data_IF_759916503589
#
_entry.id   IF_759916503589
#
_cell.length_a   1.000
_cell.length_b   1.000
_cell.length_c   1.000
_cell.angle_alpha   90.00
_cell.angle_beta   90.00
_cell.angle_gamma   90.00
#
_symmetry.space_group_name_H-M   'P 1'
#
loop_
_entity.id
_entity.type
_entity.pdbx_description
1 polymer ?
#
# COMPACT_ATOMS: atom_id res chain seq x y z
N UNK A 1 -19.68 1.50 -5.68
CA UNK A 1 -18.64 0.50 -6.36
C UNK A 1 -19.72 -0.49 -7.32
N UNK A 2 -20.14 -1.35 -6.25
CA UNK A 2 -20.75 -2.59 -7.05
C UNK A 2 -21.90 -1.80 -7.75
N UNK A 3 -23.11 -0.84 -7.47
CA UNK A 3 -24.12 -0.43 -8.05
C UNK A 3 -23.58 0.33 -9.06
N UNK A 4 -22.08 0.96 -9.45
CA UNK A 4 -22.01 1.72 -10.11
C UNK A 4 -21.66 0.75 -11.64
N UNK A 5 -21.10 -0.46 -11.35
CA UNK A 5 -20.66 -1.79 -11.83
C UNK A 5 -21.63 -2.71 -12.91
N UNK A 6 -23.00 -2.79 -11.91
CA UNK A 6 -24.25 -3.06 -12.57
C UNK A 6 -25.39 -2.06 -13.63
N UNK A 7 -24.67 -0.61 -12.75
CA UNK A 7 -25.73 0.55 -14.30
C UNK A 7 -24.93 0.28 -15.34
N UNK A 8 -22.98 -0.03 -15.55
CA UNK A 8 -22.59 -0.22 -16.53
C UNK A 8 -22.77 -1.43 -17.26
N UNK A 9 -23.42 -2.24 -17.01
CA UNK A 9 -23.41 -3.47 -17.35
C UNK A 9 -22.94 -5.04 -16.86
N UNK A 10 -21.98 -4.43 -15.95
CA UNK A 10 -21.07 -5.72 -14.95
C UNK A 10 -21.96 -5.44 -13.39
N UNK A 11 -22.95 -6.47 -13.61
CA UNK A 11 -23.26 -6.85 -12.20
C UNK A 11 -22.39 -7.85 -11.96
N UNK A 12 -21.96 -7.52 -10.00
CA UNK A 12 -21.15 -8.91 -9.86
C UNK A 12 -22.08 -9.12 -8.01
N UNK A 13 -22.02 -10.16 -7.98
CA UNK A 13 -22.50 -10.60 -6.31
C UNK A 13 -21.31 -11.14 -5.97
N UNK A 14 -21.15 -10.66 -4.99
CA UNK A 14 -19.99 -10.85 -3.70
C UNK A 14 -20.40 -12.27 -3.06
N UNK A 15 -20.31 -13.21 -2.52
CA UNK A 15 -20.32 -14.05 -2.31
C UNK A 15 -18.69 -14.17 -1.08
N UNK A 16 -19.25 -13.92 0.14
CA UNK A 16 -18.31 -13.89 1.21
C UNK A 16 -19.34 -14.65 2.41
N UNK A 17 -18.23 -15.47 2.73
CA UNK A 17 -18.29 -16.81 3.26
C UNK A 17 -17.82 -16.19 5.41
N UNK A 18 -16.79 -15.27 5.55
CA UNK A 18 -16.34 -14.81 6.70
C UNK A 18 -16.20 -13.83 7.09
N UNK A 19 -17.02 -13.44 8.13
CA UNK A 19 -17.39 -12.37 8.80
C UNK A 19 -16.07 -11.51 9.43
N UNK A 20 -15.15 -11.48 9.16
CA UNK A 20 -13.73 -10.56 9.65
C UNK A 20 -12.98 -10.23 8.82
N UNK A 21 -13.56 -10.50 7.11
CA UNK A 21 -12.49 -9.76 6.07
C UNK A 21 -12.55 -8.65 5.98
N UNK A 22 -11.77 -7.63 5.79
CA UNK A 22 -11.40 -6.11 5.13
C UNK A 22 -11.87 -6.45 3.96
N UNK A 23 -13.53 -6.10 3.34
CA UNK A 23 -13.42 -5.82 1.43
C UNK A 23 -13.03 -4.38 1.05
N UNK A 24 -12.15 -4.64 0.23
CA UNK A 24 -11.55 -3.84 -0.83
C UNK A 24 -11.85 -4.26 -2.23
N UNK A 25 -11.18 -2.92 -2.95
CA UNK A 25 -11.05 -2.83 -4.40
C UNK A 25 -9.95 -4.43 -5.08
N UNK A 26 -9.28 -4.92 -4.34
CA UNK A 26 -8.68 -6.39 -4.80
C UNK A 26 -9.87 -7.24 -5.15
N UNK A 27 -11.19 -7.62 -4.12
CA UNK A 27 -11.97 -8.52 -4.04
C UNK A 27 -12.74 -8.12 -5.21
N UNK A 28 -13.17 -6.88 -5.76
CA UNK A 28 -14.07 -6.23 -7.21
C UNK A 28 -13.43 -7.06 -7.43
N UNK A 29 -11.96 -6.58 -8.00
CA UNK A 29 -11.00 -6.87 -9.26
C UNK A 29 -10.89 -8.43 -9.27
N UNK A 30 -10.77 -9.14 -8.52
CA UNK A 30 -10.90 -10.70 -8.48
C UNK A 30 -12.70 -11.25 -9.14
N UNK A 31 -13.36 -10.74 -8.25
CA UNK A 31 -14.13 -10.68 -8.62
C UNK A 31 -15.38 -10.30 -10.67
N UNK A 32 -14.23 -9.70 -10.84
CA UNK A 32 -14.62 -9.13 -12.02
C UNK A 32 -13.78 -10.19 -13.25
N UNK A 33 -12.65 -10.56 -12.60
CA UNK A 33 -12.21 -11.97 -13.16
C UNK A 33 -12.37 -12.62 -13.74
N UNK A 34 -13.12 -13.23 -12.34
CA UNK A 34 -14.31 -14.69 -12.03
C UNK A 34 -15.47 -15.06 -13.11
N UNK A 35 -16.34 -13.71 -13.13
CA UNK A 35 -17.32 -13.27 -13.47
C UNK A 35 -17.01 -12.92 -15.06
N UNK A 36 -15.95 -12.92 -15.66
CA UNK A 36 -15.57 -13.04 -17.00
C UNK A 36 -15.86 -11.97 -17.92
N UNK A 37 -15.92 -10.70 -16.49
CA UNK A 37 -15.99 -8.98 -17.39
C UNK A 37 -14.88 -8.30 -17.66
N UNK A 38 -13.56 -8.64 -17.04
CA UNK A 38 -12.76 -8.30 -17.91
C UNK A 38 -11.36 -9.92 -17.77
N UNK A 39 -10.03 -9.45 -18.12
CA UNK A 39 -8.85 -10.36 -18.38
C UNK A 39 -7.96 -10.50 -17.49
N UNK A 40 -7.70 -9.52 -16.58
CA UNK A 40 -7.04 -9.34 -15.65
C UNK A 40 -7.68 -8.28 -14.02
N UNK A 41 -7.32 -8.47 -13.20
CA UNK A 41 -7.24 -7.81 -12.09
C UNK A 41 -6.77 -5.93 -12.63
N UNK A 42 -5.78 -5.85 -13.07
CA UNK A 42 -4.68 -4.63 -13.57
C UNK A 42 -6.11 -4.22 -14.53
N UNK A 43 -6.19 -4.71 -15.55
CA UNK A 43 -7.82 -4.08 -16.83
C UNK A 43 -9.18 -3.60 -15.64
N UNK A 44 -9.11 -4.28 -14.46
CA UNK A 44 -10.32 -4.07 -13.43
C UNK A 44 -9.71 -2.83 -12.66
N UNK A 45 -8.55 -2.10 -12.95
CA UNK A 45 -8.28 -1.57 -11.59
C UNK A 45 -8.10 0.27 -13.06
N UNK A 46 -7.43 -0.59 -14.51
CA UNK A 46 -7.29 0.56 -15.54
C UNK A 46 -8.34 0.91 -16.07
N UNK A 47 -9.83 0.50 -15.86
CA UNK A 47 -11.05 0.61 -16.66
C UNK A 47 -12.45 1.42 -15.53
N UNK A 48 -11.89 0.22 -14.06
CA UNK A 48 -13.82 0.33 -13.87
C UNK A 48 -13.20 1.14 -12.45
N UNK A 49 -12.12 0.59 -11.83
CA UNK A 49 -12.57 0.56 -10.10
C UNK A 49 -11.07 1.63 -9.59
N UNK A 50 -10.28 2.23 -10.30
CA UNK A 50 -9.16 2.58 -10.00
C UNK A 50 -9.76 4.19 -9.64
N UNK A 51 -8.45 4.97 -9.01
CA UNK A 51 -8.71 6.53 -8.66
C UNK A 51 -9.04 7.08 -9.60
N UNK A 52 -10.45 7.25 -10.25
CA UNK A 52 -10.94 8.49 -11.36
C UNK A 52 -11.98 7.10 -12.09
N UNK A 53 -11.94 6.23 -11.85
CA UNK A 53 -12.62 5.36 -13.11
C UNK A 53 -14.33 5.58 -12.51
N UNK A 54 -15.13 4.78 -13.60
CA UNK A 54 -16.04 5.47 -13.40
C UNK A 54 -17.10 4.51 -12.65
N UNK A 55 -16.26 3.65 -12.00
CA UNK A 55 -17.19 2.76 -10.58
C UNK A 55 -16.32 3.20 -9.40
N UNK A 56 -15.48 4.16 -9.40
CA UNK A 56 -14.58 4.47 -8.44
C UNK A 56 -15.80 5.46 -7.19
N UNK A 57 -15.95 5.16 -5.86
CA UNK A 57 -16.28 5.95 -4.84
C UNK A 57 -15.83 6.34 -3.79
N UNK A 58 -15.53 7.72 -3.76
CA UNK A 58 -14.62 8.17 -2.93
C UNK A 58 -15.33 8.33 -1.55
N UNK A 59 -14.05 7.97 -0.59
CA UNK A 59 -14.90 7.75 0.89
C UNK A 59 -13.97 9.28 1.43
N UNK A 60 -13.71 9.18 2.66
CA UNK A 60 -13.32 10.36 3.48
C UNK A 60 -11.81 9.59 3.72
N UNK A 61 -10.55 9.68 3.47
CA UNK A 61 -9.35 9.18 3.86
C UNK A 61 -8.66 10.32 5.31
N UNK A 62 -8.60 9.18 6.09
CA UNK A 62 -7.51 10.40 6.73
C UNK A 62 -6.48 11.20 6.46
N UNK A 63 -6.29 12.10 6.87
CA UNK A 63 -5.10 12.54 6.21
C UNK A 63 -3.56 12.43 6.72
N UNK A 64 -2.71 12.41 6.44
CA UNK A 64 -1.27 11.61 6.53
C UNK A 64 -1.43 11.85 7.89
N UNK A 65 -1.49 13.52 8.37
CA UNK A 65 -1.08 13.67 9.70
C UNK A 65 -1.77 13.01 10.72
N UNK A 66 -3.18 12.72 10.45
CA UNK A 66 -4.01 11.92 12.00
C UNK A 66 -4.01 10.56 11.51
N UNK A 67 -3.38 10.11 10.48
CA UNK A 67 -2.93 8.54 10.71
C UNK A 67 -1.90 8.73 11.50
N UNK A 68 -0.55 9.73 11.16
CA UNK A 68 0.64 9.57 12.06
C UNK A 68 0.22 9.51 13.52
N UNK A 69 -0.73 10.10 13.96
CA UNK A 69 -0.82 10.86 15.27
C UNK A 69 -1.71 9.57 15.69
N UNK A 70 -3.02 9.01 15.16
CA UNK A 70 -3.50 7.52 15.29
C UNK A 70 -2.51 6.75 15.79
N UNK A 71 -1.44 6.56 14.90
CA UNK A 71 -0.71 5.53 15.20
C UNK A 71 0.55 5.44 16.57
N UNK A 72 0.92 6.82 16.86
CA UNK A 72 1.63 7.08 17.52
C UNK A 72 0.74 6.84 18.78
N UNK A 73 -0.27 7.70 18.79
CA UNK A 73 -0.95 7.46 20.38
C UNK A 73 -1.87 5.72 20.36
N UNK A 74 -1.37 4.80 19.63
CA UNK A 74 -1.23 3.48 19.46
C UNK A 74 -0.26 3.18 20.37
N UNK A 75 0.99 3.30 20.23
CA UNK A 75 2.08 3.27 20.86
C UNK A 75 3.02 2.48 19.64
N UNK A 76 2.54 2.56 18.49
CA UNK A 76 2.99 1.98 17.01
C UNK A 76 4.29 2.88 16.58
N UNK A 77 4.91 2.91 15.54
CA UNK A 77 5.51 3.60 14.70
C UNK A 77 5.23 3.62 13.29
N UNK A 78 4.84 5.17 12.96
CA UNK A 78 4.96 5.49 11.27
C UNK A 78 5.53 5.07 10.70
N UNK A 79 5.23 4.78 9.60
CA UNK A 79 6.22 5.10 8.18
C UNK A 79 5.44 4.91 7.02
N UNK A 80 6.01 5.70 6.34
CA UNK A 80 6.11 6.09 4.69
C UNK A 80 6.11 4.96 4.00
N UNK A 81 4.98 4.02 3.87
CA UNK A 81 5.13 2.92 3.02
C UNK A 81 5.33 3.43 1.39
N UNK A 82 5.99 2.87 0.80
CA UNK A 82 6.54 2.95 -0.34
C UNK A 82 5.83 4.32 -0.87
N UNK A 83 7.02 5.18 -0.51
CA UNK A 83 6.46 6.55 -1.27
C UNK A 83 6.83 6.87 -2.48
N UNK A 84 7.48 5.94 -3.43
CA UNK A 84 7.68 6.36 -4.44
C UNK A 84 6.22 5.88 -5.50
N UNK A 85 5.56 5.25 -5.11
CA UNK A 85 4.61 4.84 -5.88
C UNK A 85 3.69 6.07 -5.40
N UNK A 86 3.34 7.04 -4.21
CA UNK A 86 2.89 8.35 -3.91
C UNK A 86 2.69 9.28 -5.02
N UNK A 87 1.15 9.71 -5.08
CA UNK A 87 0.74 10.78 -6.76
C UNK A 87 0.60 11.88 -6.14
N UNK A 88 0.53 12.07 -4.81
CA UNK A 88 -0.27 13.76 -4.40
C UNK A 88 1.57 14.59 -4.39
N UNK A 89 2.32 14.24 -4.82
CA UNK A 89 3.62 14.92 -4.56
C UNK A 89 4.96 14.06 -4.93
N UNK A 90 6.04 15.28 -4.78
CA UNK A 90 7.59 14.68 -4.66
C UNK A 90 7.86 13.90 -3.38
N UNK A 91 8.55 12.98 -3.42
CA UNK A 91 8.76 12.42 -1.57
C UNK A 91 9.42 13.95 -1.38
N UNK A 92 10.86 14.19 -2.09
CA UNK A 92 11.44 15.61 -1.63
C UNK A 92 10.49 16.59 -0.84
N UNK A 93 9.46 16.90 -1.30
CA UNK A 93 8.30 17.85 -1.01
C UNK A 93 7.35 17.57 0.03
N UNK A 94 7.40 16.12 0.43
CA UNK A 94 6.20 15.78 0.84
C UNK A 94 6.55 15.45 2.24
N UNK A 95 8.05 14.93 2.13
CA UNK A 95 8.64 14.18 3.73
C UNK A 95 8.63 15.45 4.88
N UNK A 96 9.51 16.73 4.28
CA UNK A 96 9.31 17.31 5.62
C UNK A 96 7.94 17.46 6.65
N UNK A 97 6.82 17.98 5.57
CA UNK A 97 5.87 17.85 6.15
C UNK A 97 5.13 16.42 7.14
N UNK A 98 5.58 15.44 6.77
CA UNK A 98 5.06 14.27 7.76
C UNK A 98 6.36 13.81 8.74
N UNK A 99 8.14 14.65 8.39
CA UNK A 99 8.88 14.52 9.84
C UNK A 99 8.03 15.35 10.46
N UNK A 100 7.16 16.31 10.16
CA UNK A 100 7.26 17.80 11.11
C UNK A 100 5.89 17.31 11.93
N UNK A 101 5.05 16.18 11.12
CA UNK A 101 3.48 15.39 11.83
C UNK A 101 3.95 14.46 12.49
N UNK A 102 5.16 14.18 12.92
CA UNK A 102 5.80 13.25 13.99
C UNK A 102 6.67 11.43 13.19
N UNK A 103 6.53 11.41 11.81
CA UNK A 103 6.86 10.43 10.94
C UNK A 103 8.38 9.48 11.35
N UNK A 104 8.86 8.49 11.97
CA UNK A 104 9.78 7.62 12.56
C UNK A 104 10.37 6.97 11.14
N UNK A 105 9.59 6.39 10.08
CA UNK A 105 10.61 5.69 9.13
C UNK A 105 9.80 5.97 7.83
N UNK A 106 10.51 5.29 6.91
CA UNK A 106 9.95 5.39 5.56
C UNK A 106 10.72 3.94 5.28
N UNK A 107 9.51 3.24 4.19
CA UNK A 107 9.90 2.18 3.61
C UNK A 107 11.27 2.11 2.25
N UNK A 108 11.84 2.11 2.61
CA UNK A 108 13.19 2.14 1.49
C UNK A 108 13.57 0.94 0.71
N UNK A 109 13.26 -0.23 1.10
CA UNK A 109 13.56 -1.31 0.31
C UNK A 109 11.74 -1.90 -0.05
N UNK A 110 11.61 -1.52 -0.92
CA UNK A 110 10.55 -2.29 -1.77
C UNK A 110 10.43 -2.67 -3.58
N UNK A 111 9.70 -3.61 -4.26
CA UNK A 111 9.94 -3.49 -5.22
C UNK A 111 10.04 -2.17 -6.42
N UNK A 112 9.37 -1.62 -6.43
CA UNK A 112 9.33 -0.71 -7.11
C UNK A 112 9.97 0.58 -6.76
N UNK A 113 11.59 0.19 -5.84
CA UNK A 113 12.66 1.26 -5.92
C UNK A 113 13.70 0.18 -6.11
N UNK A 114 14.54 0.97 -7.65
CA UNK A 114 15.27 0.53 -8.01
C UNK A 114 16.40 1.25 -7.07
N UNK A 115 17.81 1.16 -7.51
CA UNK A 115 19.03 1.52 -6.99
C UNK A 115 19.00 2.98 -6.55
N UNK A 116 18.26 3.99 -7.40
CA UNK A 116 19.00 5.36 -7.07
C UNK A 116 17.50 5.97 -6.41
N UNK A 117 16.27 5.32 -6.31
CA UNK A 117 15.22 5.60 -5.51
C UNK A 117 15.60 4.81 -3.77
N UNK A 118 15.97 3.77 -3.65
CA UNK A 118 17.03 3.29 -2.61
C UNK A 118 17.90 4.15 -1.99
N UNK A 119 18.84 4.30 -2.04
CA UNK A 119 20.04 4.85 -2.46
C UNK A 119 19.34 6.75 -1.23
N UNK A 120 18.20 7.07 -2.65
CA UNK A 120 17.62 8.61 -2.19
C UNK A 120 16.90 8.65 -0.74
N UNK A 121 16.20 7.39 -0.69
CA UNK A 121 15.89 7.35 0.70
C UNK A 121 16.47 7.01 1.74
N UNK A 122 17.67 5.93 1.63
CA UNK A 122 18.46 6.07 2.63
C UNK A 122 19.36 7.86 3.25
N UNK A 123 19.55 8.41 2.21
CA UNK A 123 20.53 9.52 2.39
C UNK A 123 18.91 10.28 3.45
N UNK A 124 17.84 10.41 2.58
CA UNK A 124 16.43 10.95 3.93
C UNK A 124 16.48 10.81 5.57
N UNK A 125 16.34 8.90 5.51
CA UNK A 125 16.36 9.03 6.28
C UNK A 125 17.81 9.15 7.46
N UNK A 126 18.92 9.03 6.55
CA UNK A 126 20.23 10.06 7.58
C UNK A 126 19.88 11.30 7.99
N UNK A 127 19.19 12.23 7.16
CA UNK A 127 18.88 13.51 7.16
C UNK A 127 17.69 13.86 8.06
N UNK A 128 16.92 12.92 8.23
CA UNK A 128 15.92 13.05 9.18
C UNK A 128 15.53 11.94 10.42
N UNK A 129 17.24 11.87 10.74
CA UNK A 129 17.03 10.42 11.64
C UNK A 129 15.73 9.84 11.57
N UNK A 130 15.21 8.92 10.51
CA UNK A 130 14.42 8.02 10.17
C UNK A 130 14.55 6.54 10.13
N UNK A 131 13.51 6.18 10.89
CA UNK A 131 13.73 4.41 10.71
C UNK A 131 13.85 3.79 9.19
N UNK A 132 14.71 2.85 8.42
CA UNK A 132 14.32 2.40 7.47
C UNK A 132 13.83 1.08 7.65
N UNK A 133 12.57 0.48 6.74
CA UNK A 133 12.01 -0.74 6.81
C UNK A 133 12.06 -1.14 5.43
N UNK A 134 11.37 -2.38 5.14
CA UNK A 134 11.19 -2.77 3.33
C UNK A 134 10.09 -3.78 3.81
N UNK A 135 9.33 -3.89 2.50
CA UNK A 135 8.24 -4.82 2.76
C UNK A 135 8.21 -5.29 0.87
N UNK A 136 7.88 -6.37 0.83
CA UNK A 136 7.36 -7.10 -0.82
C UNK A 136 5.94 -6.68 -1.49
N UNK A 137 5.37 -5.81 -0.24
CA UNK A 137 3.45 -6.04 -0.60
C UNK A 137 3.10 -6.73 -0.84
N UNK A 138 3.73 -8.07 -0.92
CA UNK A 138 3.07 -9.36 -1.26
C UNK A 138 1.25 -9.52 -0.99
N UNK A 139 0.86 -9.67 -2.33
CA UNK A 139 -0.66 -9.51 -2.23
C UNK A 139 -1.03 -11.11 -2.23
N UNK A 140 -0.50 -12.00 -1.94
CA UNK A 140 -0.61 -13.52 -2.65
C UNK A 140 -0.77 -14.25 -3.55
N UNK A 141 -0.53 -15.07 -3.39
CA UNK A 141 -0.30 -16.37 -4.96
C UNK A 141 -1.72 -16.32 -5.54
N UNK A 142 -1.50 -15.97 -7.32
CA UNK A 142 -2.44 -16.25 -7.70
C UNK A 142 -2.25 -17.56 -8.73
N UNK A 143 -3.26 -18.21 -8.20
CA UNK A 143 -3.46 -20.10 -8.61
C UNK A 143 -3.59 -19.83 -9.88
N UNK A 144 -4.32 -19.22 -10.33
CA UNK A 144 -4.74 -19.19 -11.83
C UNK A 144 -4.09 -18.71 -12.84
N UNK A 145 -2.51 -17.86 -12.70
CA UNK A 145 -1.57 -17.13 -13.24
C UNK A 145 -0.32 -17.08 -12.72
N UNK A 146 -0.01 -18.07 -12.17
CA UNK A 146 1.05 -18.49 -11.52
C UNK A 146 2.51 -17.98 -12.26
N UNK A 147 2.31 -17.37 -13.79
CA UNK A 147 3.47 -16.90 -14.38
C UNK A 147 3.26 -15.50 -14.36
N UNK A 148 2.21 -14.85 -13.60
CA UNK A 148 2.37 -13.40 -13.80
C UNK A 148 2.79 -12.80 -12.32
N UNK A 149 3.11 -13.82 -11.47
CA UNK A 149 3.92 -13.20 -10.21
C UNK A 149 4.95 -12.68 -10.39
N UNK A 150 4.45 -11.32 -9.91
CA UNK A 150 5.77 -10.10 -10.11
C UNK A 150 6.68 -10.24 -8.84
N UNK A 151 5.71 -10.13 -7.67
CA UNK A 151 7.16 -10.31 -6.45
C UNK A 151 6.68 -11.56 -5.74
N UNK A 152 7.72 -11.86 -4.36
CA UNK A 152 7.32 -12.99 -4.08
C UNK A 152 7.42 -12.58 -2.35
N UNK A 153 7.07 -13.45 -1.22
CA UNK A 153 7.46 -13.24 -0.30
C UNK A 153 8.86 -13.17 0.47
N UNK A 154 8.80 -12.42 0.78
CA UNK A 154 10.90 -12.36 1.92
C UNK A 154 11.53 -12.48 0.17
N UNK A 155 10.86 -11.79 -0.73
CA UNK A 155 12.24 -11.51 -1.78
C UNK A 155 13.30 -10.77 -1.43
N UNK A 156 13.89 -9.65 -0.40
CA UNK A 156 14.54 -8.77 -0.54
C UNK A 156 15.83 -9.10 0.28
N UNK A 157 15.30 -10.70 1.57
CA UNK A 157 16.29 -10.94 2.60
C UNK A 157 16.72 -9.85 3.16
N UNK A 158 15.91 -8.76 4.16
CA UNK A 158 16.16 -8.18 4.68
C UNK A 158 16.98 -7.95 6.01
N UNK A 159 17.74 -7.54 6.37
CA UNK A 159 18.66 -8.24 7.74
C UNK A 159 17.57 -7.98 8.79
N UNK A 160 17.72 -8.51 9.88
CA UNK A 160 17.02 -8.61 11.30
C UNK A 160 17.56 -7.43 12.00
N UNK A 161 18.63 -6.83 11.94
CA UNK A 161 19.43 -5.46 11.89
C UNK A 161 17.95 -4.39 12.02
N UNK A 162 16.81 -4.21 10.83
CA UNK A 162 15.86 -3.34 10.00
C UNK A 162 15.17 -3.37 11.33
N UNK A 163 15.14 -4.49 12.05
CA UNK A 163 14.05 -4.81 12.83
C UNK A 163 13.70 -3.97 14.53
N UNK A 164 15.01 -4.20 15.08
CA UNK A 164 15.33 -3.66 16.20
C UNK A 164 15.31 -2.27 16.94
N UNK A 165 15.74 -1.32 15.75
CA UNK A 165 15.47 0.09 16.14
C UNK A 165 13.56 0.08 16.02
N UNK A 166 12.72 -0.61 15.32
CA UNK A 166 11.64 -0.28 15.16
C UNK A 166 10.52 -0.82 16.55
N UNK A 167 11.32 -1.83 16.98
CA UNK A 167 10.99 -2.07 18.47
C UNK A 167 11.38 -1.52 19.83
N UNK A 168 12.53 -0.86 19.60
CA UNK A 168 12.93 0.34 20.64
C UNK A 168 12.16 1.21 20.23
N UNK A 169 12.17 2.04 18.93
CA UNK A 169 11.05 2.89 19.05
C UNK A 169 9.28 2.87 19.21
N UNK A 170 9.13 1.44 19.11
CA UNK A 170 7.68 1.47 19.64
C UNK A 170 7.31 1.71 21.10
N UNK A 171 8.45 1.27 21.97
CA UNK A 171 8.25 1.16 23.68
C UNK A 171 8.66 2.87 24.17
N UNK A 172 8.75 3.77 23.54
CA UNK A 172 9.26 4.70 24.16
C UNK A 172 7.50 5.88 24.10
N UNK A 173 6.88 5.55 24.30
CA UNK A 173 5.15 5.88 24.75
C UNK A 173 4.73 4.54 25.39
#
# INVERSE_FOLDING_TARGET
MLENLASMGYPLELTYTESNMALGRPHIASAMVKAGHVDSTQEAFERFIGEDCPAYVHYEKFSAQEGIELIRASGGVPVWAHPYLFCGGKVEEVLPVLVAAGLMGIEVFHPHHGNNKVNRLKKFCQEYNLLMTGGTDYHGYDLEHPEKEKWQLNQFHLPLSLLEPIKEAAILY
#
